data_IF_245675664393
#
_entry.id   IF_245675664393
#
_cell.length_a   1.000
_cell.length_b   1.000
_cell.length_c   1.000
_cell.angle_alpha   90.00
_cell.angle_beta   90.00
_cell.angle_gamma   90.00
#
_symmetry.space_group_name_H-M   'P 1'
#
loop_
_entity.id
_entity.type
_entity.pdbx_description
1 polymer ?
#
# COMPACT_ATOMS: atom_id res chain seq x y z
N UNK A 1 -69.97 -1.81 44.70
CA UNK A 1 -69.53 -1.29 44.44
C UNK A 1 -68.30 -1.58 43.79
N UNK A 2 -68.67 -1.43 42.73
CA UNK A 2 -67.72 -2.43 41.35
C UNK A 2 -66.72 -1.69 40.49
N UNK A 3 -65.43 -1.91 40.77
CA UNK A 3 -64.21 -0.37 40.06
C UNK A 3 -64.43 -1.77 38.68
N UNK A 4 -64.60 -1.16 38.00
CA UNK A 4 -64.52 -1.49 36.07
C UNK A 4 -63.22 -1.10 36.10
N UNK A 5 -62.32 -2.09 35.94
CA UNK A 5 -60.88 -2.07 35.20
C UNK A 5 -61.08 -2.13 33.81
N UNK A 6 -61.08 -0.60 33.44
CA UNK A 6 -61.14 -0.37 31.70
C UNK A 6 -59.00 -0.97 31.49
N UNK A 7 -58.87 -2.28 31.18
CA UNK A 7 -57.93 -2.55 30.00
C UNK A 7 -58.15 -2.14 28.92
N UNK A 8 -56.90 -1.32 28.79
CA UNK A 8 -56.45 0.09 27.85
C UNK A 8 -56.02 -1.18 26.15
N UNK A 9 -56.65 -1.77 25.62
CA UNK A 9 -56.28 -2.63 24.31
C UNK A 9 -54.92 -1.88 23.61
N UNK A 10 -53.72 -2.17 23.72
CA UNK A 10 -52.75 -1.27 22.98
C UNK A 10 -52.99 -2.31 21.70
N UNK A 11 -53.16 -1.29 20.74
CA UNK A 11 -53.48 -1.83 19.64
C UNK A 11 -52.20 -1.92 18.50
N UNK A 12 -52.58 -3.37 18.21
CA UNK A 12 -51.39 -3.72 17.32
C UNK A 12 -51.44 -3.50 16.25
N UNK A 13 -50.52 -2.05 16.33
CA UNK A 13 -50.29 -1.34 14.65
C UNK A 13 -49.26 -2.45 13.59
N UNK A 14 -50.14 -3.09 12.87
CA UNK A 14 -49.41 -3.96 11.64
C UNK A 14 -48.49 -2.58 11.15
N UNK A 15 -47.69 -3.13 10.49
CA UNK A 15 -46.58 -2.00 9.54
C UNK A 15 -47.48 -1.70 8.02
N UNK A 16 -47.58 -0.96 7.66
CA UNK A 16 -48.42 -0.56 6.56
C UNK A 16 -47.83 -1.25 4.93
N UNK A 17 -48.25 -1.63 4.31
CA UNK A 17 -47.29 -2.11 2.88
C UNK A 17 -46.84 -0.76 2.25
N UNK A 18 -47.09 0.20 2.32
CA UNK A 18 -46.71 1.46 1.97
C UNK A 18 -45.29 1.51 2.97
N UNK A 19 -45.25 1.07 4.03
CA UNK A 19 -44.07 1.78 5.15
C UNK A 19 -43.03 1.02 4.64
N UNK A 20 -43.17 -0.94 4.06
CA UNK A 20 -42.46 -2.12 3.71
C UNK A 20 -42.06 -1.50 2.26
N UNK A 21 -42.55 -1.14 1.68
CA UNK A 21 -41.84 -0.64 0.11
C UNK A 21 -40.73 0.55 0.45
N UNK A 22 -41.25 1.75 1.29
CA UNK A 22 -40.25 2.51 1.55
C UNK A 22 -39.34 2.20 2.21
N UNK A 23 -39.19 1.12 3.17
CA UNK A 23 -37.97 0.24 3.74
C UNK A 23 -37.41 -0.47 2.94
N UNK A 24 -37.82 -0.91 2.00
CA UNK A 24 -37.03 -1.47 1.06
C UNK A 24 -36.16 -1.00 0.19
N UNK A 25 -37.53 0.18 -0.29
CA UNK A 25 -36.06 1.53 -1.15
C UNK A 25 -35.06 1.74 -0.54
N UNK A 26 -35.53 2.06 0.70
CA UNK A 26 -34.04 3.21 1.34
C UNK A 26 -33.09 2.12 1.70
N UNK A 27 -33.43 0.97 2.11
CA UNK A 27 -32.17 -0.56 2.37
C UNK A 27 -31.81 -0.36 0.91
N UNK A 28 -32.47 -0.35 -0.21
CA UNK A 28 -31.73 -0.86 -1.52
C UNK A 28 -30.68 0.01 -1.84
N UNK A 29 -30.67 1.45 -1.43
CA UNK A 29 -29.77 2.38 -1.65
C UNK A 29 -28.41 2.52 -0.60
N UNK A 30 -29.12 2.24 0.35
CA UNK A 30 -27.89 1.95 1.54
C UNK A 30 -26.97 0.44 0.72
N UNK A 31 -27.36 -0.15 0.37
CA UNK A 31 -26.83 -1.63 -0.13
C UNK A 31 -26.01 -1.48 -1.10
N UNK A 32 -26.65 -0.17 -2.07
CA UNK A 32 -25.43 0.39 -2.99
C UNK A 32 -24.19 1.27 -2.69
N UNK A 33 -24.76 1.67 -1.84
CA UNK A 33 -23.82 2.75 -1.23
C UNK A 33 -22.71 1.64 -0.51
N UNK A 34 -22.74 0.69 0.22
CA UNK A 34 -21.83 -0.13 0.94
C UNK A 34 -21.13 -0.84 -0.14
N UNK A 35 -21.76 -1.44 -1.57
CA UNK A 35 -21.28 -2.36 -2.21
C UNK A 35 -20.24 -1.62 -3.38
N UNK A 36 -20.65 0.07 -3.60
CA UNK A 36 -19.27 1.18 -3.90
C UNK A 36 -17.71 1.49 -3.05
N UNK A 37 -18.56 1.06 -1.72
CA UNK A 37 -17.17 1.61 -0.48
C UNK A 37 -16.39 0.04 -0.70
N UNK A 38 -17.28 -1.15 -0.57
CA UNK A 38 -15.96 -2.24 -0.60
C UNK A 38 -15.34 -2.41 -1.73
N UNK A 39 -16.16 -1.93 -2.85
CA UNK A 39 -14.96 -2.00 -4.35
C UNK A 39 -14.20 -1.14 -4.34
N UNK A 40 -14.12 0.18 -3.40
CA UNK A 40 -13.03 1.19 -3.13
C UNK A 40 -11.97 0.28 -2.51
N UNK A 41 -12.37 -0.45 -1.40
CA UNK A 41 -12.11 -0.98 -0.43
C UNK A 41 -10.96 -2.01 -0.92
N UNK A 42 -11.37 -2.97 -1.70
CA UNK A 42 -10.90 -4.06 -3.00
C UNK A 42 -9.34 -3.44 -3.63
N UNK A 43 -9.85 -2.35 -4.49
CA UNK A 43 -9.15 -1.42 -4.83
C UNK A 43 -7.92 -0.80 -4.15
N UNK A 44 -7.98 -0.02 -3.08
CA UNK A 44 -7.06 0.35 -1.99
C UNK A 44 -6.17 -0.73 -1.57
N UNK A 45 -6.50 -2.41 -1.17
CA UNK A 45 -6.23 -2.83 -0.52
C UNK A 45 -5.23 -3.93 -1.65
N UNK A 46 -4.86 -3.85 -3.03
CA UNK A 46 -3.84 -4.22 -3.96
C UNK A 46 -2.71 -3.12 -3.76
N UNK A 47 -3.12 -1.94 -4.17
CA UNK A 47 -1.89 -1.15 -4.20
C UNK A 47 -1.11 -1.20 -3.16
N UNK A 48 -1.56 -1.64 -1.62
CA UNK A 48 -0.89 -1.24 -0.45
C UNK A 48 0.38 -2.96 -0.13
N UNK A 49 0.32 -3.64 -0.70
CA UNK A 49 0.69 -5.15 -0.98
C UNK A 49 1.89 -4.76 -2.07
N UNK A 50 1.17 -3.71 -2.99
CA UNK A 50 2.83 -3.79 -4.24
C UNK A 50 4.07 -2.95 -3.48
N UNK A 51 3.33 -1.98 -2.59
CA UNK A 51 3.94 -0.87 -2.05
C UNK A 51 4.85 -1.60 -0.62
N UNK A 52 3.95 -2.04 0.19
CA UNK A 52 5.00 -3.41 1.15
C UNK A 52 5.90 -3.93 0.10
N UNK A 53 5.98 -4.56 -0.44
CA UNK A 53 6.97 -5.73 -1.68
C UNK A 53 7.88 -4.41 -2.36
N UNK A 54 7.62 -3.57 -2.67
CA UNK A 54 8.56 -2.90 -3.07
C UNK A 54 9.07 -2.03 -1.99
N UNK A 55 9.26 -1.88 -1.13
CA UNK A 55 9.99 -1.43 0.38
C UNK A 55 10.89 -2.45 1.02
N UNK A 56 10.21 -3.95 0.72
CA UNK A 56 11.31 -5.00 1.13
C UNK A 56 12.47 -4.98 0.49
N UNK A 57 11.83 -4.72 -1.09
CA UNK A 57 13.03 -4.83 -2.26
C UNK A 57 13.91 -3.57 -1.87
N UNK A 58 13.65 -2.66 -1.81
CA UNK A 58 14.87 -1.60 -1.08
C UNK A 58 15.33 -1.58 -0.01
N UNK A 59 14.68 -2.17 0.96
CA UNK A 59 15.39 -2.61 2.00
C UNK A 59 16.38 -3.83 1.94
N UNK A 60 16.32 -5.01 1.04
CA UNK A 60 17.62 -5.70 1.04
C UNK A 60 18.43 -4.95 0.23
N UNK A 61 18.24 -4.88 -1.00
CA UNK A 61 18.89 -3.96 -2.22
C UNK A 61 19.67 -2.91 -0.75
N UNK A 62 19.82 -2.02 0.06
CA UNK A 62 19.84 -1.14 1.00
C UNK A 62 21.01 -2.06 2.04
N UNK A 63 20.62 -2.88 2.17
CA UNK A 63 21.39 -3.83 2.73
C UNK A 63 22.48 -4.72 2.50
N UNK A 64 22.59 -5.36 1.34
CA UNK A 64 23.85 -5.29 0.41
C UNK A 64 24.62 -3.90 0.29
N UNK A 65 24.38 -3.09 -0.38
CA UNK A 65 24.86 -1.62 -0.27
C UNK A 65 25.57 -1.51 0.67
N UNK A 66 25.31 -1.25 2.19
CA UNK A 66 25.39 -1.29 3.24
C UNK A 66 26.82 -2.54 3.92
N UNK A 67 26.91 -3.51 3.51
CA UNK A 67 27.85 -4.30 3.45
C UNK A 67 28.87 -4.31 2.78
N UNK A 68 28.99 -3.37 1.57
CA UNK A 68 29.92 -3.37 0.76
C UNK A 68 30.92 -2.91 1.77
N UNK A 69 32.48 -2.96 1.06
CA UNK A 69 33.37 -1.79 1.49
C UNK A 69 33.08 -0.44 1.66
N UNK A 70 33.65 0.39 2.12
CA UNK A 70 34.07 1.69 1.98
C UNK A 70 34.36 1.87 0.42
N UNK A 71 35.68 1.39 0.04
CA UNK A 71 36.23 1.60 -0.88
C UNK A 71 35.36 1.13 -2.62
N UNK A 72 34.42 0.25 -1.89
CA UNK A 72 33.89 -0.33 -3.39
C UNK A 72 32.28 -0.14 -3.23
N UNK A 73 32.06 1.03 -2.44
CA UNK A 73 30.82 1.97 -2.75
C UNK A 73 31.30 3.23 -3.37
N UNK A 74 31.04 3.10 -5.00
CA UNK A 74 31.15 3.57 -5.60
C UNK A 74 30.50 5.19 -5.74
N UNK A 75 30.79 6.19 -5.96
CA UNK A 75 29.77 7.61 -5.81
C UNK A 75 29.36 7.26 -7.39
N UNK A 76 27.46 7.51 -7.86
CA UNK A 76 27.35 7.54 -8.69
C UNK A 76 26.95 8.97 -10.01
N UNK A 77 27.59 9.78 -9.20
CA UNK A 77 27.66 11.06 -9.57
C UNK A 77 26.45 12.47 -9.42
N UNK A 78 25.61 11.52 -8.90
CA UNK A 78 24.61 12.20 -7.98
C UNK A 78 22.81 11.90 -9.19
N UNK A 79 23.16 10.66 -10.22
CA UNK A 79 22.58 10.37 -10.51
C UNK A 79 21.87 8.69 -10.46
N UNK A 80 20.48 8.23 -10.54
CA UNK A 80 20.24 7.29 -10.21
C UNK A 80 21.17 6.31 -11.37
N UNK A 81 21.66 4.70 -10.81
CA UNK A 81 21.99 3.92 -12.07
C UNK A 81 20.62 3.26 -13.26
N UNK A 82 21.07 3.16 -13.92
CA UNK A 82 20.18 2.10 -15.18
C UNK A 82 19.45 1.17 -13.84
N UNK A 83 18.11 1.48 -14.24
CA UNK A 83 17.23 0.39 -13.12
C UNK A 83 17.66 -0.99 -13.80
N UNK A 84 17.53 -2.00 -12.58
CA UNK A 84 17.79 -3.51 -12.93
C UNK A 84 16.40 -4.00 -12.51
N UNK A 85 15.93 -4.46 -12.92
CA UNK A 85 14.37 -5.40 -13.24
C UNK A 85 14.59 -6.68 -12.07
N UNK A 86 13.67 -6.69 -11.24
CA UNK A 86 13.39 -7.83 -10.41
C UNK A 86 12.22 -8.27 -10.34
N UNK A 87 12.42 -9.34 -11.13
CA UNK A 87 11.47 -10.10 -11.30
C UNK A 87 10.77 -10.57 -10.04
N UNK A 88 9.29 -10.38 -9.71
CA UNK A 88 8.85 -10.96 -8.41
C UNK A 88 8.66 -12.41 -8.68
N UNK A 89 9.48 -13.27 -7.71
CA UNK A 89 9.14 -14.64 -8.14
C UNK A 89 8.04 -15.22 -7.17
N UNK A 90 6.69 -14.87 -6.94
CA UNK A 90 5.89 -14.86 -6.72
C UNK A 90 5.30 -16.50 -7.00
N UNK A 91 5.30 -16.97 -6.23
CA UNK A 91 4.66 -18.54 -6.03
C UNK A 91 3.65 -18.57 -7.41
N UNK A 92 3.79 -19.76 -7.63
CA UNK A 92 3.55 -20.55 -9.01
C UNK A 92 2.21 -20.79 -8.88
N UNK A 93 0.92 -20.39 -8.37
CA UNK A 93 -0.19 -20.46 -8.78
C UNK A 93 -1.79 -19.40 -8.78
N UNK A 94 -0.81 -18.65 -9.18
CA UNK A 94 -1.79 -17.18 -8.80
C UNK A 94 -1.92 -16.88 -10.26
N UNK A 95 -2.47 -16.35 -11.29
CA UNK A 95 -3.10 -16.01 -12.58
C UNK A 95 -2.48 -14.52 -12.28
N UNK A 96 -2.34 -13.96 -11.70
CA UNK A 96 -2.10 -12.76 -11.54
C UNK A 96 -0.64 -12.54 -12.15
N UNK A 97 -1.07 -11.30 -13.35
CA UNK A 97 0.34 -10.69 -14.09
C UNK A 97 1.80 -10.05 -12.96
N UNK A 98 2.76 -11.27 -13.49
CA UNK A 98 3.59 -11.04 -13.01
C UNK A 98 4.07 -9.35 -12.55
N UNK A 99 4.25 -8.57 -11.39
CA UNK A 99 4.50 -7.21 -11.20
C UNK A 99 5.95 -7.22 -11.49
N UNK A 100 6.85 -6.45 -12.34
CA UNK A 100 7.81 -6.12 -12.68
C UNK A 100 8.21 -4.68 -11.81
N UNK A 101 9.47 -5.10 -10.88
CA UNK A 101 9.66 -3.92 -10.20
C UNK A 101 11.17 -3.69 -10.77
N UNK A 102 11.37 -1.96 -10.98
CA UNK A 102 12.59 -2.03 -11.25
C UNK A 102 13.66 -1.31 -10.26
N UNK A 103 14.54 -1.78 -9.85
CA UNK A 103 15.48 -1.17 -8.86
C UNK A 103 16.42 -0.38 -9.55
N UNK A 104 17.00 1.21 -8.52
CA UNK A 104 18.06 2.02 -8.90
C UNK A 104 18.66 2.17 -7.31
N UNK A 105 19.69 2.57 -7.82
CA UNK A 105 20.60 3.28 -6.80
C UNK A 105 21.29 4.46 -6.79
N UNK A 106 21.42 5.72 -5.96
CA UNK A 106 22.11 6.60 -6.30
C UNK A 106 23.28 6.98 -4.88
N UNK A 107 24.48 6.53 -5.01
CA UNK A 107 25.59 7.13 -3.99
C UNK A 107 25.75 8.42 -3.98
N UNK A 108 26.09 9.33 -3.01
CA UNK A 108 26.49 10.65 -3.38
C UNK A 108 27.22 11.09 -2.03
N UNK A 109 28.39 11.62 -1.90
CA UNK A 109 29.03 12.03 -0.95
C UNK A 109 28.66 13.55 -0.31
N UNK A 110 28.09 13.26 0.74
CA UNK A 110 27.56 15.02 1.56
C UNK A 110 28.53 15.09 2.02
N UNK A 111 29.75 14.09 2.85
CA UNK A 111 31.11 15.02 3.28
C UNK A 111 32.44 13.78 2.56
N UNK A 112 32.93 14.39 1.74
CA UNK A 112 34.29 13.65 0.66
C UNK A 112 34.95 13.21 1.79
N UNK A 113 34.80 11.51 1.39
CA UNK A 113 36.01 11.03 2.67
C UNK A 113 35.15 10.39 3.64
N UNK A 114 34.13 10.75 4.27
CA UNK A 114 33.72 11.03 5.33
C UNK A 114 31.76 10.31 6.01
N UNK A 115 31.09 10.68 5.02
CA UNK A 115 30.04 10.41 4.63
C UNK A 115 29.06 10.64 3.18
N UNK A 116 28.85 9.36 2.71
CA UNK A 116 27.82 9.01 1.95
C UNK A 116 26.36 8.80 2.07
N UNK A 117 25.42 9.27 1.33
CA UNK A 117 24.12 9.44 1.26
C UNK A 117 23.75 7.90 0.26
N UNK A 118 22.97 6.87 0.30
CA UNK A 118 22.76 6.06 -0.39
C UNK A 118 21.17 5.66 -0.59
N UNK A 119 20.96 6.14 -1.54
CA UNK A 119 19.03 5.94 -2.19
C UNK A 119 19.32 4.91 -2.77
N UNK A 120 17.60 3.92 -2.45
CA UNK A 120 17.23 3.34 -3.07
C UNK A 120 16.11 3.81 -3.93
N UNK A 121 15.85 3.47 -4.97
CA UNK A 121 14.60 3.60 -5.62
C UNK A 121 14.02 1.87 -6.04
N UNK A 122 12.86 1.81 -5.81
CA UNK A 122 12.08 0.88 -6.07
C UNK A 122 10.88 1.16 -7.12
N UNK A 123 10.87 1.28 -8.16
CA UNK A 123 9.25 1.53 -9.14
C UNK A 123 9.00 0.28 -9.86
N UNK A 124 7.47 0.57 -9.54
CA UNK A 124 6.83 -0.32 -10.58
C UNK A 124 5.23 0.50 -11.30
N UNK A 125 4.73 -0.33 -12.32
CA UNK A 125 3.83 -0.04 -12.88
C UNK A 125 2.41 -0.40 -12.61
N UNK A 126 1.35 -0.02 -11.93
CA UNK A 126 0.45 -0.77 -11.53
C UNK A 126 -0.51 0.12 -12.84
N UNK A 127 -1.65 -0.54 -13.20
CA UNK A 127 -2.57 -0.67 -14.37
C UNK A 127 -3.33 0.32 -14.48
N UNK A 128 -3.60 0.90 -13.32
CA UNK A 128 -4.36 2.28 -12.95
C UNK A 128 -3.54 3.22 -12.42
N UNK A 129 -2.37 2.84 -11.76
CA UNK A 129 -1.73 4.15 -11.42
C UNK A 129 0.30 4.30 -11.85
N UNK A 130 0.28 4.42 -13.07
CA UNK A 130 1.79 3.77 -13.77
C UNK A 130 2.98 4.63 -13.07
N UNK A 131 3.99 4.38 -13.01
CA UNK A 131 4.96 5.28 -12.21
C UNK A 131 4.97 5.11 -10.57
N UNK A 132 4.31 3.85 -10.44
CA UNK A 132 4.93 3.92 -8.73
C UNK A 132 6.40 4.13 -8.24
N UNK A 133 6.55 4.35 -6.79
CA UNK A 133 7.94 4.62 -6.65
C UNK A 133 8.34 4.70 -5.38
N UNK A 134 9.23 4.08 -4.18
CA UNK A 134 9.15 3.89 -3.53
C UNK A 134 10.71 4.33 -3.03
N UNK A 135 11.32 5.15 -2.39
CA UNK A 135 12.75 5.57 -2.10
C UNK A 135 13.19 5.17 -0.53
N UNK A 136 14.07 4.50 -0.51
CA UNK A 136 14.72 4.34 0.82
C UNK A 136 16.33 5.38 0.98
N UNK A 137 16.20 6.55 1.65
CA UNK A 137 17.48 7.02 2.15
C UNK A 137 18.01 6.43 3.37
N UNK A 138 19.51 6.51 3.45
CA UNK A 138 20.47 6.05 4.29
C UNK A 138 21.77 6.86 4.41
N UNK A 139 22.09 6.97 5.56
CA UNK A 139 23.68 7.43 5.68
C UNK A 139 24.73 7.00 6.24
N UNK A 140 25.83 6.62 5.55
CA UNK A 140 26.98 5.85 6.20
C UNK A 140 28.25 6.69 6.00
N UNK A 141 28.88 6.36 7.26
CA UNK A 141 30.25 7.22 7.74
C UNK A 141 31.42 6.34 7.72
N UNK A 142 32.30 6.90 6.99
CA UNK A 142 33.74 5.82 6.75
C UNK A 142 34.01 5.04 8.06
N UNK A 143 34.60 4.24 8.76
CA UNK A 143 34.62 4.04 9.81
C UNK A 143 36.14 3.32 9.83
N UNK A 144 36.65 2.89 8.26
CA UNK A 144 37.87 2.35 7.95
C UNK A 144 38.54 3.34 7.68
N UNK A 145 38.30 4.94 8.12
CA UNK A 145 39.75 5.79 7.77
C UNK A 145 40.21 6.79 9.25
N UNK A 146 39.34 5.61 10.29
CA UNK A 146 39.94 6.43 11.56
C UNK A 146 40.72 5.70 12.19
#
# INVERSE_FOLDING_TARGET
>A
MDAKRDGARRGRGGFTLLEVTIAIGVFAIGMLGLSAMQLHALRSGGSGRHSTQAAAIAQSQMEQLERLRWTDLVTTGGAFTAPVTVDNLVQANTTESEMSYAVSWRITDVRVGWTRSIDVRVSWDEPQRPNRSVVLSSLRFNREGL
#
